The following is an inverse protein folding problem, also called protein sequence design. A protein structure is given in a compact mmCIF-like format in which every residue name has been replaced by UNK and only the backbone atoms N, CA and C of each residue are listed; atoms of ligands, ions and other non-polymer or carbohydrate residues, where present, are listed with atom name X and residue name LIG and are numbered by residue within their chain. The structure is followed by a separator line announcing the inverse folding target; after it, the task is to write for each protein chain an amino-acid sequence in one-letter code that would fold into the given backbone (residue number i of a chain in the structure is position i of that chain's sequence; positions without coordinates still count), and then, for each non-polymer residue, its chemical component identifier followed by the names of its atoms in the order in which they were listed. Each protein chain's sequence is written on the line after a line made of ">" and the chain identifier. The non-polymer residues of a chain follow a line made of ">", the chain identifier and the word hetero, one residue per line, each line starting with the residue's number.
data_IF_053115824285
#
_entry.id   IF_053115824285
#
_cell.length_a   1.000
_cell.length_b   1.000
_cell.length_c   1.000
_cell.angle_alpha   90.00
_cell.angle_beta   90.00
_cell.angle_gamma   90.00
#
_symmetry.space_group_name_H-M   'P 1'
#
loop_
_entity.id
_entity.type
_entity.pdbx_description
1 polymer ?
#
# COMPACT_ATOMS: atom_id res chain seq x y z
N UNK A 1 31.39 -5.80 -21.54
CA UNK A 1 31.00 -6.19 -22.91
C UNK A 1 31.16 -7.56 -22.48
N UNK A 2 30.33 -8.61 -22.37
CA UNK A 2 30.24 -9.97 -22.20
C UNK A 2 28.95 -10.63 -21.51
N UNK A 3 27.47 -9.93 -21.67
CA UNK A 3 26.38 -10.34 -20.98
C UNK A 3 25.07 -9.84 -22.29
N UNK A 4 25.68 -9.25 -22.80
CA UNK A 4 24.63 -8.93 -23.51
C UNK A 4 23.83 -9.82 -24.57
N UNK A 5 24.63 -10.96 -24.92
CA UNK A 5 24.06 -12.21 -25.90
C UNK A 5 22.79 -13.02 -25.13
N UNK A 6 23.17 -13.03 -23.59
CA UNK A 6 22.11 -13.87 -22.69
C UNK A 6 20.77 -12.77 -22.63
N UNK A 7 20.52 -11.34 -22.94
CA UNK A 7 19.32 -10.77 -22.67
C UNK A 7 18.76 -10.61 -24.31
N UNK A 8 19.37 -11.08 -25.85
CA UNK A 8 18.94 -11.29 -26.45
C UNK A 8 18.32 -12.91 -27.42
N UNK A 9 18.55 -13.62 -26.68
CA UNK A 9 17.45 -15.18 -27.10
C UNK A 9 16.56 -15.23 -26.49
N UNK A 10 15.32 -14.48 -27.29
CA UNK A 10 14.09 -14.00 -26.83
C UNK A 10 13.02 -15.23 -27.42
N UNK A 11 12.98 -16.36 -26.90
CA UNK A 11 12.22 -16.92 -26.83
C UNK A 11 11.73 -18.11 -25.64
N UNK A 12 10.83 -17.56 -24.45
CA UNK A 12 10.45 -18.11 -23.26
C UNK A 12 9.41 -18.65 -23.74
N UNK A 13 8.79 -18.53 -24.62
CA UNK A 13 7.72 -19.66 -25.44
C UNK A 13 7.73 -20.09 -26.63
N UNK A 14 7.77 -21.22 -27.18
CA UNK A 14 7.87 -21.15 -28.96
C UNK A 14 6.36 -21.89 -28.77
N UNK A 15 5.17 -21.72 -29.85
CA UNK A 15 3.95 -22.54 -30.07
C UNK A 15 4.80 -23.60 -30.67
N UNK A 16 4.05 -24.95 -29.96
CA UNK A 16 4.26 -26.32 -30.24
C UNK A 16 3.38 -25.96 -32.09
N UNK A 17 3.55 -26.98 -32.56
CA UNK A 17 3.11 -27.38 -33.98
C UNK A 17 1.70 -26.63 -34.27
N UNK A 18 1.24 -26.22 -35.57
CA UNK A 18 0.28 -25.45 -35.79
C UNK A 18 -0.83 -26.04 -35.34
N UNK A 19 -1.33 -27.09 -34.33
CA UNK A 19 -2.42 -27.66 -34.19
C UNK A 19 -2.58 -27.65 -32.65
N UNK A 20 -1.60 -26.85 -31.84
CA UNK A 20 -1.64 -26.78 -30.36
C UNK A 20 -2.13 -25.52 -29.65
N UNK A 21 -3.14 -25.91 -29.23
CA UNK A 21 -3.73 -24.65 -28.50
C UNK A 21 -3.64 -24.47 -26.99
N UNK A 22 -2.73 -25.01 -26.92
CA UNK A 22 -1.99 -24.70 -25.53
C UNK A 22 -0.78 -23.87 -25.31
N UNK A 23 -0.48 -23.37 -24.54
CA UNK A 23 1.49 -22.85 -24.17
C UNK A 23 2.18 -23.70 -23.72
N UNK A 24 3.19 -23.70 -24.07
CA UNK A 24 3.80 -24.87 -23.80
C UNK A 24 5.51 -24.32 -23.36
N UNK A 25 5.88 -25.20 -22.25
CA UNK A 25 6.60 -25.06 -21.39
C UNK A 25 7.84 -25.61 -21.66
N UNK A 26 9.26 -24.97 -22.05
CA UNK A 26 10.72 -25.78 -21.87
C UNK A 26 11.24 -26.12 -19.89
N UNK A 27 11.33 -27.05 -20.16
CA UNK A 27 11.61 -27.59 -19.13
C UNK A 27 12.86 -28.30 -18.90
N UNK A 28 13.58 -28.35 -18.00
CA UNK A 28 14.93 -29.11 -17.88
C UNK A 28 14.77 -30.91 -17.71
N UNK A 29 14.75 -31.56 -18.72
CA UNK A 29 14.27 -33.01 -18.55
C UNK A 29 14.81 -34.01 -17.34
N UNK A 30 16.43 -33.72 -16.59
CA UNK A 30 17.15 -33.62 -15.34
C UNK A 30 16.02 -33.76 -14.47
N UNK A 31 15.40 -32.85 -14.29
CA UNK A 31 14.71 -31.66 -13.05
C UNK A 31 13.21 -32.73 -13.43
N UNK A 32 12.43 -32.83 -14.00
CA UNK A 32 11.26 -33.52 -14.76
C UNK A 32 11.60 -35.30 -14.20
N UNK A 33 12.62 -36.02 -14.38
CA UNK A 33 13.15 -37.29 -14.07
C UNK A 33 13.20 -37.55 -12.94
N UNK A 34 13.56 -36.52 -11.93
CA UNK A 34 13.37 -36.72 -10.98
C UNK A 34 12.67 -36.75 -10.19
N UNK A 35 11.50 -36.46 -10.75
CA UNK A 35 9.84 -36.93 -9.98
C UNK A 35 8.86 -37.78 -10.56
N UNK A 36 9.08 -37.81 -12.07
CA UNK A 36 8.10 -38.90 -12.22
C UNK A 36 9.65 -39.95 -13.67
N UNK A 37 9.18 -40.87 -13.64
CA UNK A 37 10.02 -41.99 -14.64
C UNK A 37 8.86 -42.21 -15.72
N UNK A 38 9.33 -41.01 -17.20
CA UNK A 38 8.93 -41.24 -18.12
C UNK A 38 8.76 -42.58 -19.10
N UNK A 39 7.18 -42.85 -19.01
CA UNK A 39 6.99 -44.16 -20.27
C UNK A 39 6.94 -44.23 -21.53
N UNK A 40 7.00 -45.35 -22.31
CA UNK A 40 8.11 -45.14 -23.61
C UNK A 40 6.36 -44.50 -24.65
N UNK A 41 5.56 -44.34 -24.30
CA UNK A 41 4.45 -43.72 -24.75
C UNK A 41 4.74 -41.91 -25.07
N UNK A 42 5.53 -41.35 -23.95
CA UNK A 42 5.69 -39.82 -23.84
C UNK A 42 7.50 -39.28 -24.50
N UNK A 43 7.97 -40.75 -24.80
CA UNK A 43 9.27 -40.59 -25.43
C UNK A 43 9.82 -39.56 -26.50
N UNK A 44 8.76 -38.37 -26.25
CA UNK A 44 8.79 -37.41 -27.89
C UNK A 44 9.15 -36.36 -26.76
N UNK A 45 8.70 -36.26 -25.05
CA UNK A 45 8.84 -35.19 -24.48
C UNK A 45 10.40 -35.25 -23.90
N UNK A 46 11.29 -36.65 -23.96
CA UNK A 46 12.21 -36.44 -23.65
C UNK A 46 13.70 -36.00 -25.15
N UNK A 47 12.66 -35.94 -26.36
CA UNK A 47 13.20 -34.91 -27.35
C UNK A 47 12.99 -33.66 -27.70
N UNK A 48 11.90 -33.46 -27.37
CA UNK A 48 11.03 -32.07 -27.25
C UNK A 48 11.63 -30.72 -25.79
N UNK A 49 11.82 -31.65 -24.83
CA UNK A 49 12.22 -30.85 -23.71
C UNK A 49 10.83 -30.05 -22.94
N UNK A 50 9.52 -30.24 -23.69
CA UNK A 50 8.85 -29.39 -24.01
C UNK A 50 7.20 -29.53 -23.80
N UNK A 51 6.46 -29.67 -22.83
CA UNK A 51 4.87 -29.89 -23.13
C UNK A 51 4.06 -28.47 -22.53
N UNK A 52 2.76 -28.52 -22.65
CA UNK A 52 1.80 -27.53 -22.05
C UNK A 52 1.16 -28.34 -20.74
N UNK A 53 0.32 -27.50 -19.98
CA UNK A 53 0.02 -27.55 -19.03
C UNK A 53 -1.22 -29.25 -18.38
N UNK A 54 -2.14 -29.23 -19.42
CA UNK A 54 -2.58 -30.31 -19.20
C UNK A 54 -2.42 -31.98 -19.87
N UNK A 55 -1.00 -31.33 -20.64
CA UNK A 55 0.00 -32.44 -21.24
C UNK A 55 0.23 -33.07 -20.20
N UNK A 56 0.87 -32.03 -18.96
CA UNK A 56 1.81 -32.20 -18.15
C UNK A 56 0.92 -33.05 -16.87
N UNK A 57 -0.15 -32.76 -16.80
CA UNK A 57 -0.80 -33.02 -15.86
C UNK A 57 -1.38 -34.57 -15.99
N UNK A 58 -1.92 -34.95 -17.64
CA UNK A 58 -1.49 -36.50 -17.98
C UNK A 58 -0.77 -37.37 -18.04
N UNK A 59 0.96 -36.78 -18.30
CA UNK A 59 2.20 -37.07 -18.04
C UNK A 59 2.43 -38.08 -16.58
N UNK A 60 2.24 -36.73 -15.93
CA UNK A 60 2.11 -36.71 -13.70
C UNK A 60 1.58 -37.75 -13.21
N UNK A 61 0.27 -37.97 -13.75
CA UNK A 61 -1.11 -39.32 -13.72
C UNK A 61 -0.39 -40.23 -13.97
N UNK A 62 -0.11 -39.95 -15.29
CA UNK A 62 0.06 -41.75 -16.08
C UNK A 62 1.20 -42.28 -15.83
N UNK A 63 2.10 -41.79 -15.48
CA UNK A 63 4.06 -42.08 -15.04
C UNK A 63 4.07 -42.24 -13.81
N UNK A 64 2.62 -41.94 -12.43
CA UNK A 64 3.08 -41.90 -10.90
C UNK A 64 4.29 -41.01 -10.89
N UNK A 65 4.06 -39.25 -11.41
CA UNK A 65 5.08 -38.70 -10.86
C UNK A 65 4.76 -38.63 -9.08
N UNK A 66 5.77 -37.89 -8.24
CA UNK A 66 5.60 -37.52 -6.97
C UNK A 66 4.87 -36.86 -6.51
N UNK A 67 4.68 -36.70 -5.53
CA UNK A 67 3.85 -35.28 -4.90
C UNK A 67 3.93 -33.68 -5.16
N UNK A 68 5.49 -33.66 -5.32
CA UNK A 68 5.69 -32.69 -5.63
C UNK A 68 4.98 -31.76 -7.15
N UNK A 69 6.03 -32.92 -8.07
CA UNK A 69 5.01 -32.65 -9.60
C UNK A 69 3.97 -32.91 -9.53
N UNK A 70 2.90 -33.77 -9.20
CA UNK A 70 1.48 -33.39 -8.80
C UNK A 70 0.98 -32.42 -8.44
N UNK A 71 1.69 -31.55 -7.05
CA UNK A 71 1.45 -30.17 -7.15
C UNK A 71 1.55 -29.20 -8.07
N UNK A 72 2.59 -29.18 -8.68
CA UNK A 72 2.95 -28.37 -9.46
C UNK A 72 1.57 -29.05 -11.15
N UNK A 73 1.82 -29.87 -11.46
CA UNK A 73 0.66 -29.95 -12.68
C UNK A 73 -0.56 -29.22 -12.29
N UNK A 74 -0.97 -29.72 -10.92
CA UNK A 74 -2.38 -29.31 -10.49
C UNK A 74 -2.17 -28.14 -10.07
N UNK A 75 -1.63 -27.69 -10.07
CA UNK A 75 -1.65 -26.25 -8.83
C UNK A 75 -1.76 -24.97 -10.25
N UNK A 76 -2.49 -23.63 -9.48
CA UNK A 76 -3.20 -22.80 -10.03
C UNK A 76 -2.32 -21.71 -10.81
N UNK A 77 -0.95 -21.70 -11.16
CA UNK A 77 -0.53 -21.33 -12.33
C UNK A 77 -0.87 -21.24 -13.71
N UNK A 78 -0.56 -19.67 -14.35
CA UNK A 78 -1.09 -19.65 -15.54
C UNK A 78 0.29 -19.34 -16.27
N UNK A 79 0.41 -19.35 -17.54
CA UNK A 79 1.64 -18.96 -18.70
C UNK A 79 1.03 -18.32 -19.46
N UNK A 80 1.99 -17.28 -19.77
CA UNK A 80 1.00 -16.47 -21.09
C UNK A 80 2.43 -16.10 -22.17
N UNK A 81 2.35 -15.65 -22.74
CA UNK A 81 3.06 -14.77 -23.97
C UNK A 81 3.63 -13.83 -24.00
N UNK A 82 4.85 -13.36 -23.68
CA UNK A 82 5.17 -11.72 -23.64
C UNK A 82 5.34 -11.78 -25.55
N UNK A 83 3.77 -10.70 -25.41
CA UNK A 83 3.60 -10.15 -26.66
C UNK A 83 4.57 -9.09 -27.10
N UNK A 84 5.63 -8.75 -26.92
CA UNK A 84 6.87 -7.28 -27.21
C UNK A 84 7.59 -7.01 -25.79
N UNK A 85 8.46 -6.84 -26.15
CA UNK A 85 9.72 -6.11 -25.03
C UNK A 85 10.44 -4.99 -25.55
N UNK A 86 10.08 -3.46 -25.13
CA UNK A 86 10.37 -2.48 -25.44
C UNK A 86 11.26 -1.87 -24.69
N UNK A 87 12.48 -1.47 -25.30
CA UNK A 87 13.49 -0.96 -24.29
C UNK A 87 13.05 0.76 -24.69
N UNK A 88 12.73 0.96 -23.02
CA UNK A 88 12.25 2.50 -23.38
C UNK A 88 13.33 3.53 -22.29
N UNK A 89 14.25 3.87 -23.50
CA UNK A 89 15.02 5.24 -23.04
C UNK A 89 14.35 6.84 -22.67
N UNK A 90 14.13 6.85 -21.22
CA UNK A 90 13.84 8.46 -20.98
C UNK A 90 14.82 8.90 -20.54
N UNK A 91 14.89 9.96 -20.92
CA UNK A 91 15.45 11.39 -20.91
C UNK A 91 15.01 12.10 -19.76
N UNK A 92 13.80 11.83 -19.09
CA UNK A 92 13.17 12.18 -17.43
C UNK A 92 12.79 11.06 -16.59
N UNK A 93 12.63 11.51 -15.68
CA UNK A 93 12.08 9.68 -14.24
C UNK A 93 11.01 9.99 -14.47
N UNK A 94 10.73 8.16 -15.25
CA UNK A 94 9.31 8.29 -15.97
C UNK A 94 8.82 7.34 -14.62
N UNK A 95 7.58 6.76 -13.97
CA UNK A 95 7.31 5.47 -13.18
C UNK A 95 7.10 3.97 -13.44
N UNK A 96 8.24 3.12 -13.58
CA UNK A 96 8.17 2.13 -14.26
C UNK A 96 7.64 0.93 -13.17
N UNK A 97 6.46 0.30 -13.94
CA UNK A 97 5.69 -1.09 -12.67
C UNK A 97 6.06 -2.44 -13.18
N UNK A 98 6.61 -3.28 -12.20
CA UNK A 98 7.11 -4.35 -12.69
C UNK A 98 6.00 -5.58 -13.38
N UNK A 99 4.83 -4.93 -13.22
CA UNK A 99 3.68 -5.67 -13.66
C UNK A 99 2.28 -4.66 -13.76
N UNK A 100 1.57 -4.63 -15.15
CA UNK A 100 0.46 -3.95 -15.00
C UNK A 100 -0.74 -4.85 -15.20
N UNK A 101 -1.88 -4.80 -14.80
CA UNK A 101 -3.48 -4.86 -15.34
C UNK A 101 -4.30 -4.13 -15.36
N UNK A 102 -4.50 -3.65 -16.63
CA UNK A 102 -5.80 -2.61 -16.85
C UNK A 102 -7.23 -3.46 -16.41
N UNK A 103 -8.02 -2.92 -16.14
CA UNK A 103 -8.08 -1.19 -15.87
C UNK A 103 -7.84 -1.16 -14.01
N UNK A 104 -7.32 -2.02 -13.57
CA UNK A 104 -7.77 -2.00 -12.22
C UNK A 104 -5.99 -1.96 -11.92
N UNK A 105 -5.14 -1.99 -12.33
CA UNK A 105 -3.48 -1.85 -11.85
C UNK A 105 -2.88 -1.51 -10.79
N UNK A 106 -3.28 -2.30 -10.07
CA UNK A 106 -2.66 -2.30 -8.44
C UNK A 106 -2.17 -3.46 -7.88
N UNK A 107 -0.96 -3.10 -7.31
CA UNK A 107 0.15 -3.80 -6.68
C UNK A 107 1.15 -3.41 -6.59
N UNK A 108 1.79 -3.14 -5.62
CA UNK A 108 2.61 -1.96 -4.67
C UNK A 108 3.30 -1.34 -6.14
N UNK A 109 3.01 -0.12 -6.31
CA UNK A 109 3.15 1.21 -6.87
C UNK A 109 3.51 2.65 -6.86
N UNK A 110 4.77 3.26 -7.35
CA UNK A 110 4.80 4.50 -6.87
C UNK A 110 5.90 4.84 -6.26
N UNK A 111 6.03 6.37 -6.12
CA UNK A 111 6.61 6.81 -5.14
C UNK A 111 5.67 7.65 -3.81
N UNK A 112 5.83 6.87 -2.83
CA UNK A 112 5.19 6.73 -1.24
C UNK A 112 4.46 5.45 -1.14
N UNK A 113 4.62 4.50 -1.49
CA UNK A 113 5.20 2.98 -0.91
C UNK A 113 3.43 2.61 -0.03
N UNK A 114 2.87 2.25 -1.00
CA UNK A 114 1.38 1.33 -0.68
C UNK A 114 1.77 0.00 -0.62
N UNK A 115 1.85 -1.06 0.30
CA UNK A 115 1.73 -2.32 0.60
C UNK A 115 0.64 -3.17 -0.07
N UNK A 116 0.63 -3.96 -0.76
CA UNK A 116 -0.16 -5.27 -1.37
C UNK A 116 0.53 -6.34 -1.20
N UNK A 117 -0.53 -7.51 -0.53
CA UNK A 117 -0.01 -8.97 -0.89
C UNK A 117 1.04 -9.74 -1.41
N UNK A 118 2.59 -9.85 -1.03
CA UNK A 118 3.55 -10.61 -1.57
C UNK A 118 5.16 -9.62 -1.78
N UNK A 119 4.98 -8.50 -0.95
CA UNK A 119 6.29 -7.89 -0.81
C UNK A 119 6.86 -8.56 0.26
N UNK A 120 7.85 -8.76 0.27
CA UNK A 120 9.34 -8.94 0.85
C UNK A 120 9.49 -8.42 2.26
N UNK A 121 8.37 -8.81 3.19
CA UNK A 121 8.45 -7.67 4.36
C UNK A 121 9.05 -7.28 4.98
N UNK A 122 10.44 -8.26 5.44
CA UNK A 122 11.55 -8.10 5.75
C UNK A 122 12.80 -7.10 5.20
N UNK A 123 12.73 -6.92 3.64
CA UNK A 123 13.42 -6.17 2.86
C UNK A 123 12.65 -4.64 2.84
N UNK A 124 11.29 -4.71 3.11
CA UNK A 124 10.93 -3.45 3.41
C UNK A 124 11.23 -2.61 4.47
N UNK A 125 10.74 -2.83 5.68
CA UNK A 125 11.08 -2.68 6.99
C UNK A 125 12.48 -2.54 7.09
N UNK A 126 13.03 -3.78 6.94
CA UNK A 126 15.12 -2.96 6.41
C UNK A 126 15.32 -1.84 5.89
N UNK A 127 14.63 -1.47 4.76
CA UNK A 127 14.78 -0.13 3.75
C UNK A 127 14.53 1.24 4.31
N UNK A 128 13.24 0.72 5.09
CA UNK A 128 12.42 1.96 6.35
C UNK A 128 13.38 2.19 7.39
N UNK A 129 14.08 1.15 7.97
CA UNK A 129 14.88 1.43 9.35
C UNK A 129 16.15 1.90 8.69
N UNK A 130 17.01 2.07 7.45
CA UNK A 130 17.78 2.79 7.15
C UNK A 130 17.73 4.07 6.42
N UNK A 131 16.33 4.21 6.59
CA UNK A 131 15.78 5.72 5.38
C UNK A 131 16.03 5.25 4.33
N UNK A 132 16.38 4.10 3.55
CA UNK A 132 16.63 4.07 2.04
C UNK A 132 15.20 4.79 1.37
N UNK A 133 14.01 4.60 1.94
CA UNK A 133 13.22 4.74 1.45
C UNK A 133 12.40 6.58 1.97
N UNK A 134 13.19 7.19 0.55
CA UNK A 134 12.51 9.18 0.84
C UNK A 134 11.56 9.34 0.98
N UNK A 135 10.57 8.66 1.31
CA UNK A 135 8.98 8.88 1.26
C UNK A 135 8.18 8.48 2.53
N UNK A 136 7.13 8.43 2.68
CA UNK A 136 5.93 7.87 3.50
C UNK A 136 5.91 6.49 2.82
N UNK A 137 5.55 5.65 3.60
CA UNK A 137 5.42 4.07 3.70
C UNK A 137 3.87 3.51 4.33
N UNK A 138 3.29 3.11 3.69
CA UNK A 138 2.09 2.48 4.25
C UNK A 138 1.63 1.28 3.72
N UNK A 139 0.94 0.64 4.82
CA UNK A 139 0.53 -0.90 3.96
C UNK A 139 -0.54 -1.15 4.25
N UNK A 140 -1.32 -2.26 4.30
CA UNK A 140 -2.45 -3.16 5.07
C UNK A 140 -1.58 -4.20 5.70
N UNK A 141 -2.44 -4.67 6.82
CA UNK A 141 -2.04 -6.40 6.84
C UNK A 141 -3.38 -6.81 7.84
N UNK A 142 -3.60 -8.03 8.09
CA UNK A 142 -4.72 -8.23 8.94
C UNK A 142 -4.16 -8.47 10.53
N UNK A 143 -4.55 -7.80 11.17
CA UNK A 143 -4.28 -7.38 12.95
C UNK A 143 -5.51 -7.15 13.47
N UNK A 144 -6.02 -7.96 14.39
CA UNK A 144 -7.16 -7.21 15.32
C UNK A 144 -6.82 -6.37 16.46
N UNK A 145 -5.16 -6.07 16.43
CA UNK A 145 -5.02 -5.05 17.39
C UNK A 145 -3.39 -4.49 17.18
N UNK A 146 -2.87 -3.35 17.86
CA UNK A 146 -1.62 -3.26 17.43
C UNK A 146 -0.55 -4.17 17.75
N UNK A 147 -0.90 -4.95 19.05
CA UNK A 147 -0.13 -5.79 19.22
C UNK A 147 -0.21 -7.29 18.10
N UNK A 148 -1.87 -7.33 17.66
CA UNK A 148 -1.65 -8.70 16.74
C UNK A 148 -1.30 -8.01 15.54
N UNK A 149 -0.78 -6.96 14.86
CA UNK A 149 0.12 -6.23 14.05
C UNK A 149 1.64 -6.69 14.19
N UNK A 150 1.89 -6.17 15.81
CA UNK A 150 3.01 -6.94 16.23
C UNK A 150 3.51 -8.19 15.76
N UNK A 151 2.47 -8.95 16.61
CA UNK A 151 2.61 -10.53 15.98
C UNK A 151 2.79 -10.94 14.76
N UNK A 152 2.14 -10.51 13.90
CA UNK A 152 2.10 -10.83 11.95
C UNK A 152 3.81 -10.76 11.63
N UNK A 153 3.75 -9.14 11.91
CA UNK A 153 5.20 -8.56 11.36
C UNK A 153 6.02 -9.31 11.87
N UNK A 154 6.51 -9.53 13.44
CA UNK A 154 7.78 -9.47 13.89
C UNK A 154 7.89 -11.18 13.57
N UNK A 155 6.70 -11.83 14.33
CA UNK A 155 6.69 -12.93 14.82
C UNK A 155 6.57 -14.27 13.68
N UNK A 156 5.57 -13.87 12.62
CA UNK A 156 5.15 -14.68 11.43
C UNK A 156 5.62 -14.29 10.05
N UNK A 157 6.19 -13.26 10.24
CA UNK A 157 6.66 -12.97 8.75
C UNK A 157 8.57 -12.66 9.14
N UNK A 158 8.53 -12.48 10.37
CA UNK A 158 10.00 -12.63 10.88
C UNK A 158 11.04 -11.61 10.48
N UNK A 159 10.41 -10.61 10.90
CA UNK A 159 10.91 -8.93 10.33
C UNK A 159 11.17 -8.80 12.01
N UNK A 160 12.55 -8.21 11.78
CA UNK A 160 13.60 -7.86 12.69
C UNK A 160 12.61 -6.97 14.31
N UNK A 161 12.57 -6.89 15.73
CA UNK A 161 11.63 -6.31 16.02
C UNK A 161 11.99 -4.49 16.25
N UNK A 162 13.59 -4.72 15.81
CA UNK A 162 14.15 -3.52 16.01
C UNK A 162 14.03 -2.62 14.13
N UNK A 163 13.32 -3.52 13.54
CA UNK A 163 13.30 -3.00 11.91
C UNK A 163 11.16 -3.02 11.81
N UNK A 164 10.63 -3.14 13.02
CA UNK A 164 9.45 -2.93 13.21
C UNK A 164 9.05 -1.42 13.47
N UNK A 165 10.15 -1.30 14.75
CA UNK A 165 9.87 0.88 15.45
C UNK A 165 10.47 1.56 13.92
N UNK A 166 10.52 1.22 12.75
CA UNK A 166 10.40 2.00 11.70
C UNK A 166 8.83 2.43 11.29
N UNK A 167 7.65 2.16 11.91
CA UNK A 167 6.11 1.84 11.55
C UNK A 167 6.38 3.38 12.72
N UNK A 168 5.49 4.25 12.25
CA UNK A 168 5.08 5.46 13.06
C UNK A 168 3.35 5.72 13.63
N UNK A 169 2.67 4.70 12.70
CA UNK A 169 1.58 4.83 12.87
C UNK A 169 0.79 3.41 12.68
N UNK A 170 -0.13 3.22 13.47
CA UNK A 170 -0.84 1.58 13.19
C UNK A 170 -2.90 2.20 13.46
N UNK A 171 -3.34 1.79 12.52
CA UNK A 171 -4.86 1.88 12.41
C UNK A 171 -5.53 1.07 11.89
N UNK A 172 -6.23 0.84 13.23
CA UNK A 172 -7.26 -0.68 13.02
C UNK A 172 -8.78 -0.16 12.86
N UNK A 173 -8.96 -0.64 12.15
CA UNK A 173 -10.44 -1.02 10.99
C UNK A 173 -11.15 -2.23 11.47
N UNK A 174 -12.27 -1.88 11.88
CA UNK A 174 -12.99 -2.88 12.25
C UNK A 174 -14.55 -3.03 11.36
N UNK A 175 -15.54 -4.22 11.56
CA UNK A 175 -16.78 -4.38 11.28
C UNK A 175 -17.35 -4.20 12.37
N UNK A 176 -18.39 -3.65 13.19
CA UNK A 176 -18.88 -3.54 14.25
C UNK A 176 -20.11 -3.98 13.54
N UNK A 177 -21.05 -4.97 14.82
CA UNK A 177 -22.32 -5.05 14.31
C UNK A 177 -23.64 -4.36 15.36
N UNK A 178 -24.54 -3.87 14.49
CA UNK A 178 -26.15 -3.60 15.30
C UNK A 178 -26.44 -4.28 16.40
N UNK A 179 -26.91 -4.10 17.55
CA UNK A 179 -27.65 -5.09 18.72
C UNK A 179 -28.36 -6.21 17.66
N UNK A 180 -28.79 -5.80 16.82
CA UNK A 180 -29.87 -6.77 16.21
C UNK A 180 -29.00 -7.78 15.35
N UNK A 181 -27.54 -7.96 15.55
CA UNK A 181 -26.52 -8.98 14.31
C UNK A 181 -27.36 -8.51 12.81
N UNK A 182 -28.33 -7.46 12.26
CA UNK A 182 -28.36 -7.15 11.09
C UNK A 182 -27.57 -6.74 9.95
N UNK A 183 -27.31 -5.26 10.60
CA UNK A 183 -26.52 -4.31 9.84
C UNK A 183 -25.23 -4.25 10.56
N UNK A 184 -24.40 -4.15 9.51
CA UNK A 184 -22.75 -4.08 9.55
C UNK A 184 -22.41 -2.52 8.86
N UNK A 185 -21.10 -2.53 10.12
CA UNK A 185 -20.57 -0.91 9.91
C UNK A 185 -19.44 -1.28 10.00
N UNK A 186 -18.48 -0.42 9.23
CA UNK A 186 -17.11 -0.11 8.52
C UNK A 186 -16.67 0.54 9.92
N UNK A 187 -15.82 0.93 10.88
CA UNK A 187 -15.26 1.99 11.61
C UNK A 187 -13.75 1.88 11.70
N UNK A 188 -13.00 2.72 12.23
CA UNK A 188 -11.82 3.35 12.76
C UNK A 188 -12.05 3.13 14.29
N UNK A 189 -11.14 1.98 14.18
CA UNK A 189 -11.47 1.66 15.90
C UNK A 189 -10.36 1.99 16.96
N UNK A 190 -9.19 2.63 16.30
CA UNK A 190 -8.15 2.88 17.13
C UNK A 190 -7.39 3.63 15.98
N UNK A 191 -6.31 4.39 16.61
CA UNK A 191 -5.18 4.71 16.07
C UNK A 191 -4.39 4.66 16.81
N UNK A 192 -3.20 3.95 16.52
CA UNK A 192 -1.46 4.02 17.54
C UNK A 192 -0.19 4.24 17.57
N UNK A 193 0.19 5.16 17.90
CA UNK A 193 2.08 5.30 17.63
C UNK A 193 2.46 4.28 18.35
N UNK A 194 3.82 4.22 17.38
CA UNK A 194 4.52 3.08 17.49
C UNK A 194 5.67 4.14 18.05
N UNK A 195 6.48 3.90 19.76
CA UNK A 195 7.10 4.12 20.24
C UNK A 195 8.82 3.87 19.90
N UNK A 196 9.43 4.05 20.09
CA UNK A 196 10.62 3.89 19.71
C UNK A 196 12.06 2.94 20.75
N UNK A 197 11.30 3.37 22.03
CA UNK A 197 12.42 2.79 22.94
C UNK A 197 11.44 2.00 24.17
N UNK A 198 11.22 0.53 23.31
CA UNK A 198 11.13 -0.90 23.74
C UNK A 198 12.31 -1.47 23.75
N UNK A 199 11.99 -3.02 24.09
CA UNK A 199 13.38 -4.06 23.68
C UNK A 199 12.75 -5.33 23.24
N UNK A 200 11.62 -5.85 23.72
CA UNK A 200 11.08 -7.19 23.52
C UNK A 200 9.23 -7.20 23.32
N UNK A 201 8.74 -6.49 24.29
CA UNK A 201 7.71 -6.27 24.29
C UNK A 201 7.13 -5.02 24.08
N UNK A 202 6.46 -4.56 22.88
CA UNK A 202 5.97 -3.05 22.68
C UNK A 202 4.75 -2.71 23.88
N UNK A 203 4.00 -3.83 24.04
CA UNK A 203 2.73 -3.57 25.37
C UNK A 203 3.02 -3.51 26.62
N UNK A 204 3.92 -4.28 26.72
CA UNK A 204 4.94 -4.13 28.22
C UNK A 204 5.25 -2.82 28.16
N UNK A 205 6.61 -2.71 27.79
CA UNK A 205 7.60 -1.36 27.49
C UNK A 205 6.64 -0.03 27.18
N UNK A 206 5.30 -0.13 27.13
CA UNK A 206 4.89 1.32 26.28
C UNK A 206 5.19 1.67 25.50
N UNK A 207 5.37 0.57 24.60
CA UNK A 207 6.04 0.83 22.83
C UNK A 207 4.80 1.39 21.91
N UNK A 208 3.77 1.02 22.50
CA UNK A 208 1.95 1.33 21.75
C UNK A 208 1.55 2.38 22.54
N UNK A 209 1.39 3.38 21.82
CA UNK A 209 0.57 4.44 22.18
C UNK A 209 -0.92 5.14 21.59
N UNK A 210 -2.12 4.71 22.43
CA UNK A 210 -3.63 4.47 21.63
C UNK A 210 -3.19 6.81 21.36
N UNK A 211 -3.88 7.12 20.53
CA UNK A 211 -3.85 8.53 20.46
C UNK A 211 -5.28 8.85 19.67
N UNK A 212 -6.23 7.59 19.44
CA UNK A 212 -7.40 7.99 18.94
C UNK A 212 -8.60 6.62 19.33
N UNK A 213 -9.36 6.68 19.99
CA UNK A 213 -10.16 5.29 20.23
C UNK A 213 -11.56 5.65 19.82
N UNK A 214 -12.53 4.57 19.97
CA UNK A 214 -13.22 4.77 18.87
C UNK A 214 -14.77 4.49 20.56
N UNK A 215 -15.65 5.15 20.60
CA UNK A 215 -16.70 5.06 21.54
C UNK A 215 -17.88 4.39 20.98
N UNK A 216 -18.26 3.75 21.54
CA UNK A 216 -19.62 2.36 20.57
C UNK A 216 -20.74 3.41 21.30
N UNK A 217 -20.90 4.14 22.64
CA UNK A 217 -22.03 4.38 22.37
C UNK A 217 -22.53 5.67 21.36
N UNK A 218 -21.22 6.70 21.16
CA UNK A 218 -21.40 8.17 20.66
C UNK A 218 -20.85 7.45 19.08
N UNK A 219 -21.07 6.36 18.75
CA UNK A 219 -20.13 5.96 17.28
C UNK A 219 -19.21 7.21 16.77
N UNK A 220 -18.50 7.83 17.45
CA UNK A 220 -17.50 8.75 17.37
C UNK A 220 -15.90 8.05 17.91
N UNK A 221 -14.84 8.52 16.69
CA UNK A 221 -14.05 8.23 17.02
C UNK A 221 -13.05 9.37 17.76
N UNK A 222 -12.73 9.15 18.80
CA UNK A 222 -12.01 10.52 20.09
C UNK A 222 -10.66 10.29 20.31
N UNK A 223 -10.49 11.68 20.91
CA UNK A 223 -8.68 11.85 21.22
C UNK A 223 -8.73 10.90 22.35
N UNK A 224 -7.46 10.58 22.37
CA UNK A 224 -6.63 10.32 23.65
C UNK A 224 -6.51 11.34 24.98
N UNK A 225 -6.11 11.15 25.79
CA UNK A 225 -5.50 12.38 26.83
C UNK A 225 -4.04 12.64 26.55
N UNK A 226 -3.36 12.00 26.31
CA UNK A 226 -2.03 11.69 25.35
C UNK A 226 -1.98 12.61 24.19
N UNK A 227 -3.07 12.33 23.26
CA UNK A 227 -2.97 12.91 21.82
C UNK A 227 -3.46 14.71 22.25
N UNK A 228 -4.66 14.94 23.02
CA UNK A 228 -4.77 16.44 23.43
C UNK A 228 -3.60 17.01 24.72
N UNK A 229 -3.04 16.64 25.38
CA UNK A 229 -1.90 17.12 25.92
C UNK A 229 -0.48 17.62 25.07
N UNK A 230 -0.34 17.09 24.25
CA UNK A 230 0.35 17.13 22.90
C UNK A 230 1.95 15.94 23.50
N UNK A 231 1.28 15.04 23.82
CA UNK A 231 2.49 13.89 24.64
C UNK A 231 2.75 12.43 23.44
N UNK A 232 1.95 13.06 22.36
CA UNK A 232 2.58 12.31 20.72
C UNK A 232 3.94 12.05 20.74
N UNK A 233 4.39 11.01 20.88
CA UNK A 233 6.03 10.90 20.19
C UNK A 233 5.98 11.40 18.69
N UNK A 234 5.38 11.25 18.08
CA UNK A 234 4.85 10.87 16.39
C UNK A 234 4.98 13.07 15.94
N UNK A 235 4.11 13.14 16.73
CA UNK A 235 3.70 14.65 16.58
C UNK A 235 4.65 16.07 17.22
N UNK A 236 5.39 15.34 18.29
CA UNK A 236 6.82 15.95 18.81
C UNK A 236 8.22 15.89 17.87
N UNK A 237 7.68 14.94 17.03
CA UNK A 237 9.12 14.94 16.24
C UNK A 237 9.09 15.28 15.05
N UNK A 238 7.67 15.64 14.56
CA UNK A 238 7.55 16.64 13.31
C UNK A 238 7.66 18.45 13.69
N UNK A 239 7.47 18.57 15.19
CA UNK A 239 7.36 20.06 15.96
C UNK A 239 8.86 20.40 16.10
N UNK A 240 9.97 19.14 16.26
CA UNK A 240 11.09 19.85 16.68
C UNK A 240 11.97 19.79 15.24
N UNK A 241 11.39 19.87 13.97
CA UNK A 241 12.06 20.00 12.66
C UNK A 241 11.45 21.40 12.11
N UNK A 242 10.42 21.76 12.46
CA UNK A 242 9.49 23.06 12.30
C UNK A 242 9.90 24.14 13.17
N UNK A 243 10.34 25.62 12.66
CA UNK A 243 11.32 26.11 13.78
C UNK A 243 10.11 27.34 14.18
N UNK A 244 8.53 27.32 13.90
CA UNK A 244 7.42 28.24 14.42
C UNK A 244 6.58 27.02 15.11
N UNK A 245 6.53 25.66 15.10
CA UNK A 245 6.22 24.89 16.17
C UNK A 245 6.83 23.99 17.05
N UNK A 246 8.34 24.35 17.31
CA UNK A 246 9.30 24.09 18.37
C UNK A 246 8.38 24.52 19.80
N UNK A 247 8.36 23.68 20.43
CA UNK A 247 8.31 24.73 22.09
C UNK A 247 6.35 25.03 21.83
N UNK A 248 5.86 24.93 20.86
CA UNK A 248 4.04 25.54 20.60
C UNK A 248 3.76 24.69 20.36
N UNK A 249 2.75 23.84 21.28
CA UNK A 249 1.82 22.98 20.97
C UNK A 249 0.45 23.80 20.15
N UNK A 250 0.20 24.60 20.76
CA UNK A 250 -0.95 25.23 20.78
C UNK A 250 -1.60 25.38 18.94
N UNK A 251 -0.19 25.98 18.42
CA UNK A 251 -0.27 26.29 17.06
C UNK A 251 0.06 25.42 16.44
N UNK A 252 0.56 24.12 16.67
CA UNK A 252 0.36 22.69 16.23
C UNK A 252 -1.22 22.09 16.32
N UNK A 253 -1.93 22.41 17.10
CA UNK A 253 -2.87 22.03 17.51
C UNK A 253 -4.13 22.88 16.57
N UNK A 254 -4.32 23.82 16.81
CA UNK A 254 -4.50 24.88 15.65
C UNK A 254 -4.28 24.68 14.44
N UNK A 255 -3.40 24.11 13.71
CA UNK A 255 -3.07 23.48 12.33
C UNK A 255 -4.05 22.30 12.27
N UNK A 256 -3.76 21.09 13.00
CA UNK A 256 -4.43 19.91 13.04
C UNK A 256 -5.82 20.66 12.38
N UNK A 257 -6.88 21.09 13.93
CA UNK A 257 -7.94 21.10 13.50
C UNK A 257 -8.43 22.43 12.63
N UNK A 258 -7.81 23.14 12.02
CA UNK A 258 -7.91 24.01 10.67
C UNK A 258 -7.86 22.90 9.39
N UNK A 259 -6.82 21.96 9.34
CA UNK A 259 -7.54 21.07 8.23
C UNK A 259 -8.43 20.15 8.71
N UNK A 260 -8.50 19.59 9.66
CA UNK A 260 -9.92 19.14 10.36
C UNK A 260 -11.13 20.30 9.65
N UNK A 261 -11.32 20.71 9.94
CA UNK A 261 -12.43 21.67 9.19
C UNK A 261 -12.49 22.07 7.63
N UNK A 262 -11.24 22.10 7.00
CA UNK A 262 -11.37 22.28 6.19
C UNK A 262 -12.05 21.26 5.33
N UNK A 263 -11.39 19.87 6.06
CA UNK A 263 -11.81 18.23 5.45
C UNK A 263 -13.88 18.44 5.81
N UNK A 264 -13.87 18.61 6.89
CA UNK A 264 -15.25 18.70 7.13
C UNK A 264 -16.52 19.66 6.06
N UNK A 265 -15.54 20.73 5.95
CA UNK A 265 -16.41 21.44 4.71
C UNK A 265 -16.45 20.92 3.44
N UNK A 266 -15.24 20.54 3.13
CA UNK A 266 -15.91 19.68 1.98
C UNK A 266 -16.51 18.47 1.68
N UNK A 267 -16.84 17.65 3.00
CA UNK A 267 -17.94 16.89 2.75
C UNK A 267 -19.42 17.44 3.11
N UNK A 268 -19.17 18.73 3.70
CA UNK A 268 -20.65 19.31 3.56
C UNK A 268 -20.88 20.05 2.47
N UNK A 269 -20.03 20.85 1.35
CA UNK A 269 -20.16 21.14 0.50
C UNK A 269 -20.62 19.97 -0.49
N UNK A 270 -19.83 18.56 -0.31
CA UNK A 270 -20.32 17.68 -1.25
C UNK A 270 -21.97 17.02 -0.91
N UNK A 271 -21.88 16.74 0.23
CA UNK A 271 -23.50 16.98 0.29
C UNK A 271 -24.42 17.36 -0.07
N UNK A 272 -23.85 18.80 0.20
CA UNK A 272 -24.98 19.99 -0.02
C UNK A 272 -25.48 20.14 -1.43
N UNK A 273 -24.32 19.74 -1.88
CA UNK A 273 -24.15 20.03 -3.45
C UNK A 273 -24.56 18.69 -4.11
N UNK A 274 -25.06 17.90 -3.27
CA UNK A 274 -25.14 16.13 -4.17
C UNK A 274 -23.99 15.63 -5.08
N UNK A 275 -22.91 16.01 -4.68
CA UNK A 275 -21.43 16.41 -5.49
C UNK A 275 -20.25 15.08 -4.87
N UNK A 276 -20.13 13.91 -5.23
CA UNK A 276 -19.05 13.38 -4.38
C UNK A 276 -17.91 13.86 -5.32
N UNK A 277 -17.99 13.90 -6.32
CA UNK A 277 -16.46 14.73 -6.96
C UNK A 277 -15.89 15.38 -6.54
N UNK A 278 -16.39 16.16 -5.45
CA UNK A 278 -15.43 17.37 -4.64
C UNK A 278 -14.60 16.15 -3.77
N UNK A 279 -14.99 15.30 -3.48
CA UNK A 279 -14.12 14.44 -2.35
C UNK A 279 -13.20 13.61 -3.42
N UNK A 280 -13.15 13.55 -4.57
CA UNK A 280 -12.13 12.96 -5.18
C UNK A 280 -10.52 13.49 -5.40
N UNK A 281 -9.95 12.27 -6.07
CA UNK A 281 -8.19 13.08 -5.24
C UNK A 281 -8.01 13.94 -6.10
N UNK A 282 -8.54 14.35 -7.60
CA UNK A 282 -8.06 15.66 -8.20
C UNK A 282 -8.20 16.81 -7.61
N UNK A 283 -9.49 16.87 -6.88
CA UNK A 283 -9.99 18.45 -6.43
C UNK A 283 -9.64 18.57 -4.79
N UNK A 284 -9.36 17.33 -4.23
CA UNK A 284 -8.38 17.03 -3.03
C UNK A 284 -7.05 17.39 -2.92
N UNK A 285 -6.49 17.08 -3.60
CA UNK A 285 -5.40 17.36 -4.34
C UNK A 285 -4.67 18.64 -4.78
N UNK A 286 -5.71 19.65 -5.40
CA UNK A 286 -5.34 20.66 -5.75
C UNK A 286 -6.44 21.93 -4.32
N UNK A 287 -7.29 21.33 -3.15
CA UNK A 287 -7.56 21.87 -2.30
C UNK A 287 -6.03 21.88 -1.54
N UNK A 288 -5.58 20.99 -1.27
CA UNK A 288 -4.55 20.98 -0.39
C UNK A 288 -3.11 21.48 -0.62
N UNK A 289 -2.92 21.53 -1.85
CA UNK A 289 -1.97 22.97 -2.73
C UNK A 289 -1.91 24.26 -2.41
N UNK A 290 -3.68 24.87 -2.45
CA UNK A 290 -3.57 26.05 -2.18
C UNK A 290 -3.91 26.13 -1.07
N UNK A 291 -4.31 25.31 -0.07
CA UNK A 291 -4.25 25.46 1.65
C UNK A 291 -2.38 26.07 1.59
N UNK A 292 -1.51 25.21 1.01
CA UNK A 292 -0.21 25.57 1.11
C UNK A 292 0.02 26.87 0.71
N UNK A 293 -0.48 27.46 -0.22
CA UNK A 293 -0.15 28.36 -1.03
C UNK A 293 -0.62 29.71 -0.22
N UNK A 294 -2.21 29.54 0.33
CA UNK A 294 -2.50 30.83 1.03
C UNK A 294 -1.83 30.79 2.35
N UNK A 295 -1.81 29.17 3.37
CA UNK A 295 -0.83 29.31 4.06
C UNK A 295 0.42 30.51 4.37
N UNK A 296 1.33 30.45 3.05
CA UNK A 296 2.50 31.11 2.55
C UNK A 296 2.47 32.63 2.77
N UNK A 297 1.19 32.84 2.16
CA UNK A 297 0.38 34.15 2.10
C UNK A 297 0.31 34.60 3.12
N UNK A 298 -0.39 34.02 3.97
CA UNK A 298 -0.50 35.05 5.32
C UNK A 298 0.52 34.83 6.22
N UNK A 299 1.00 34.17 5.86
CA UNK A 299 2.67 33.88 6.75
C UNK A 299 3.67 35.16 6.30
N UNK A 300 3.44 35.58 5.11
CA UNK A 300 4.39 36.75 4.75
C UNK A 300 3.02 38.32 4.82
N UNK A 301 1.73 38.31 5.32
CA UNK A 301 1.22 38.92 5.37
C UNK A 301 1.20 39.63 7.00
N UNK A 302 1.34 38.78 8.04
CA UNK A 302 0.75 38.70 9.18
C UNK A 302 1.98 38.28 10.50
N UNK A 303 3.09 37.46 9.92
CA UNK A 303 4.60 36.79 10.02
C UNK A 303 4.13 35.78 10.76
N UNK A 304 3.13 35.01 10.58
CA UNK A 304 3.06 33.46 11.70
C UNK A 304 1.39 32.81 11.00
N UNK A 305 1.12 31.96 11.12
CA UNK A 305 0.49 30.99 10.65
C UNK A 305 -1.37 31.01 11.40
N UNK A 306 -2.17 32.49 10.91
CA UNK A 306 -3.16 32.56 11.20
C UNK A 306 -3.94 31.76 10.74
N UNK A 307 -4.80 30.63 11.64
CA UNK A 307 -5.53 29.41 11.42
C UNK A 307 -7.06 30.18 10.63
N UNK A 308 -7.29 31.22 11.10
CA UNK A 308 -8.62 31.64 11.13
C UNK A 308 -8.42 32.41 9.46
N UNK A 309 -7.49 33.52 9.28
CA UNK A 309 -7.42 33.63 8.39
C UNK A 309 -7.51 33.05 6.75
N UNK A 310 -6.30 31.83 7.13
CA UNK A 310 -5.94 31.04 6.43
C UNK A 310 -7.62 30.07 5.92
N UNK A 311 -8.76 29.44 6.71
CA UNK A 311 -9.73 29.11 6.79
C UNK A 311 -10.28 30.15 5.69
N UNK A 312 -10.67 31.14 5.94
CA UNK A 312 -11.50 32.41 5.42
C UNK A 312 -10.90 32.43 3.80
N UNK A 313 -9.87 32.44 3.53
CA UNK A 313 -9.50 32.77 2.21
C UNK A 313 -9.56 31.24 1.60
N UNK A 314 -9.49 30.31 2.18
CA UNK A 314 -9.22 29.22 1.98
C UNK A 314 -10.92 28.90 1.17
N UNK A 315 -11.49 29.18 1.94
CA UNK A 315 -12.93 28.78 1.53
C UNK A 315 -13.42 29.63 0.83
N UNK A 316 -13.00 31.15 0.25
CA UNK A 316 -13.04 31.76 -0.46
C UNK A 316 -12.95 30.78 -1.94
N UNK A 317 -11.76 31.06 -1.92
CA UNK A 317 -11.19 29.79 -3.53
C UNK A 317 -12.32 28.60 -3.76
N UNK A 318 -12.48 27.72 -2.18
CA UNK A 318 -13.34 26.60 -2.73
C UNK A 318 -14.52 26.86 -3.56
N UNK A 319 -15.08 27.96 -2.71
CA UNK A 319 -16.65 28.32 -3.08
C UNK A 319 -16.13 28.65 -4.66
N UNK A 320 -15.23 29.55 -4.93
CA UNK A 320 -15.01 29.98 -6.83
C UNK A 320 -14.62 28.75 -7.48
N UNK A 321 -14.01 27.79 -7.23
CA UNK A 321 -13.68 26.70 -7.53
C UNK A 321 -14.78 25.93 -7.90
N UNK A 322 -15.87 25.82 -6.92
CA UNK A 322 -17.25 24.86 -6.63
C UNK A 322 -17.86 25.14 -8.19
N UNK A 323 -18.28 26.83 -8.20
CA UNK A 323 -19.20 27.81 -8.75
C UNK A 323 -18.07 27.38 -10.52
N UNK A 324 -17.14 27.45 -10.03
CA UNK A 324 -16.19 27.61 -11.87
C UNK A 324 -16.69 26.13 -12.13
N UNK A 325 -16.37 25.14 -12.03
CA UNK A 325 -17.01 23.49 -12.23
C UNK A 325 -18.73 23.58 -12.88
N UNK A 326 -18.98 24.05 -11.99
CA UNK A 326 -20.59 23.89 -12.21
C UNK A 326 -20.77 25.32 -13.69
N UNK A 327 -19.71 26.33 -14.22
CA UNK A 327 -20.37 27.01 -15.18
C UNK A 327 -19.59 26.36 -16.76
N UNK A 328 -18.94 24.94 -16.79
CA UNK A 328 -18.50 24.12 -17.14
C UNK A 328 -19.04 23.20 -17.71
N UNK A 329 -19.93 22.73 -17.12
CA UNK A 329 -21.03 21.34 -17.64
C UNK A 329 -22.52 22.02 -18.09
#
# INVERSE_FOLDING_TARGET
>A
ISNMELLTKKNLVERGFEHSTLNVVEFELEELEKHLKLKRKFRHVRRTARCGKEYLKRIVEECNGDETIKRFAEGEFFIDRVKGIRIVISRQPEYVYDLSVNPTENFVGGFGGVLLHNTEAKALFEAMRIGALANVVAGTIHGESPYGVFDRVVNDLGVPPTSFKAMDLIVICNVLRSPDGLTNYRRVVEITEVRKHWKEDPTEEDGFVTLMRYDAKEDTLKPTDTLLNGESYVLNEIMKRVREWRDNWEAVWDNILLRAKIKETMVEYAKKLNNLEILEAPLVVESNEMFHIISEKVRNEVGGLDSKMIYEKWLEWFKNKLKGAYASK
#
